data_IF_315491426226
#
_entry.id   IF_315491426226
#
_cell.length_a   1.000
_cell.length_b   1.000
_cell.length_c   1.000
_cell.angle_alpha   90.00
_cell.angle_beta   90.00
_cell.angle_gamma   90.00
#
_symmetry.space_group_name_H-M   'P 1'
#
loop_
_entity.id
_entity.type
_entity.pdbx_description
1 polymer ?
#
# COMPACT_ATOMS: atom_id res chain seq x y z
N UNK A 1 -9.14 -3.69 11.03
CA UNK A 1 -8.26 -2.83 11.53
C UNK A 1 -8.16 -1.24 11.14
N UNK A 2 -8.28 -0.36 11.44
CA UNK A 2 -8.83 1.40 11.64
C UNK A 2 -6.90 1.89 11.75
N UNK A 3 -6.13 1.76 10.55
CA UNK A 3 -4.70 2.34 10.50
C UNK A 3 -4.63 3.65 9.43
N UNK A 4 -3.86 4.80 9.75
CA UNK A 4 -4.00 5.83 8.85
C UNK A 4 -3.84 5.63 7.99
N UNK A 5 -3.94 6.85 6.88
CA UNK A 5 -3.00 6.73 5.71
C UNK A 5 -1.62 6.44 5.31
N UNK A 6 -1.27 7.34 5.95
CA UNK A 6 0.75 6.55 6.38
C UNK A 6 0.73 5.26 6.74
N UNK A 7 0.17 4.68 7.83
CA UNK A 7 0.35 3.00 8.31
C UNK A 7 0.07 2.44 6.94
N UNK A 8 -0.86 2.79 6.40
CA UNK A 8 -1.32 1.78 5.51
C UNK A 8 0.02 1.33 4.66
N UNK A 9 0.68 2.67 3.79
CA UNK A 9 1.04 3.14 2.72
C UNK A 9 2.67 2.11 3.37
N UNK A 10 3.11 2.45 4.58
CA UNK A 10 4.23 1.57 4.79
C UNK A 10 4.09 0.38 5.09
N UNK A 11 3.32 -0.43 5.75
CA UNK A 11 2.90 -1.86 5.57
C UNK A 11 2.70 -2.35 4.37
N UNK A 12 2.10 -1.24 2.90
CA UNK A 12 2.46 -2.31 1.83
C UNK A 12 4.00 -1.93 1.20
N UNK A 13 4.44 -0.73 1.55
CA UNK A 13 5.36 -0.63 1.18
C UNK A 13 6.58 -1.78 1.73
N UNK A 14 6.45 -2.07 2.85
CA UNK A 14 7.44 -3.43 3.36
C UNK A 14 7.07 -4.42 2.63
N UNK A 15 5.82 -4.94 3.12
CA UNK A 15 5.35 -6.11 2.36
C UNK A 15 5.36 -6.87 0.78
N UNK A 16 5.58 -5.28 0.31
CA UNK A 16 5.75 -5.48 -1.45
C UNK A 16 7.96 -5.53 -1.44
N UNK A 17 7.96 -4.80 -0.48
CA UNK A 17 9.59 -5.17 -0.45
C UNK A 17 10.25 -6.41 -0.37
N UNK A 18 9.79 -6.85 1.09
CA UNK A 18 10.07 -8.04 1.30
C UNK A 18 9.62 -9.56 0.69
N UNK A 19 8.30 -8.88 -0.38
CA UNK A 19 8.44 -9.67 -2.08
C UNK A 19 9.06 -10.06 -2.51
N UNK A 20 10.41 -9.24 -3.12
CA UNK A 20 11.78 -8.78 -3.68
C UNK A 20 10.99 -7.62 -4.18
N UNK A 21 10.25 -6.55 -4.49
CA UNK A 21 9.87 -5.36 -5.08
C UNK A 21 11.52 -4.51 -4.69
N UNK A 22 11.89 -4.14 -5.58
CA UNK A 22 12.68 -2.69 -5.21
C UNK A 22 12.08 -1.28 -4.71
N UNK A 23 12.86 -0.74 -3.87
CA UNK A 23 11.51 0.42 -3.09
C UNK A 23 10.67 1.56 -4.17
N UNK A 24 11.36 1.91 -4.48
CA UNK A 24 11.22 2.70 -5.95
C UNK A 24 9.58 2.27 -6.09
N UNK A 25 9.76 0.98 -6.83
CA UNK A 25 8.47 0.50 -7.60
C UNK A 25 7.53 -0.28 -6.21
N UNK A 26 8.35 -0.62 -5.09
CA UNK A 26 7.34 -0.78 -3.87
C UNK A 26 6.48 0.57 -3.22
N UNK A 27 7.06 1.65 -3.11
CA UNK A 27 6.54 2.97 -2.81
C UNK A 27 5.06 3.35 -3.88
N UNK A 28 5.69 3.64 -5.36
CA UNK A 28 4.57 3.89 -6.84
C UNK A 28 3.17 3.02 -6.05
N UNK A 29 3.64 1.56 -6.30
CA UNK A 29 2.29 0.59 -6.21
C UNK A 29 1.30 0.66 -5.09
N UNK A 30 2.10 0.95 -3.69
CA UNK A 30 1.80 1.73 -2.20
C UNK A 30 1.08 2.84 -2.48
N UNK A 31 1.46 3.53 -3.14
CA UNK A 31 0.88 4.77 -3.39
C UNK A 31 -0.65 4.43 -3.76
N UNK A 32 -0.90 3.96 -5.14
CA UNK A 32 -2.01 3.54 -5.56
C UNK A 32 -3.21 2.52 -4.82
N UNK A 33 -2.29 1.76 -4.49
CA UNK A 33 -3.21 0.68 -3.79
C UNK A 33 -3.51 1.67 -2.45
N UNK A 34 -2.52 2.30 -1.37
CA UNK A 34 -3.55 2.99 0.03
C UNK A 34 -4.02 4.03 -0.85
N UNK A 35 -4.19 4.49 -1.74
CA UNK A 35 -5.30 5.76 -2.16
C UNK A 35 -6.66 5.03 -2.60
N UNK A 36 -6.54 4.19 -3.45
CA UNK A 36 -7.54 3.56 -3.64
C UNK A 36 -8.84 3.08 -2.01
N UNK A 37 -7.89 2.44 -1.27
CA UNK A 37 -8.42 1.90 -0.11
C UNK A 37 -9.21 2.87 0.81
N UNK A 38 -8.29 4.21 0.85
CA UNK A 38 -8.66 5.13 1.42
C UNK A 38 -9.81 6.03 0.85
N UNK A 39 -10.15 5.72 -0.15
CA UNK A 39 -11.35 6.02 -1.34
C UNK A 39 -12.60 4.61 -1.09
N UNK A 40 -12.39 3.85 -0.26
CA UNK A 40 -13.62 2.90 -0.67
C UNK A 40 -13.53 1.71 -1.74
N UNK A 41 -12.55 2.06 -2.47
CA UNK A 41 -12.10 0.87 -3.48
C UNK A 41 -11.21 -0.26 -3.45
N UNK A 42 -12.00 -0.83 -2.21
CA UNK A 42 -11.19 -2.10 -1.73
C UNK A 42 -10.99 -3.03 -2.72
N UNK A 43 -11.58 -3.79 -3.58
CA UNK A 43 -11.11 -4.28 -5.05
C UNK A 43 -9.70 -3.67 -5.63
N UNK A 44 -9.19 -2.73 -5.50
CA UNK A 44 -8.04 -2.16 -5.84
C UNK A 44 -7.18 -1.78 -4.77
N UNK A 45 -7.34 -1.88 -3.58
CA UNK A 45 -6.67 -1.61 -1.89
C UNK A 45 -5.79 -2.27 -1.33
N UNK A 46 -5.88 -2.92 0.03
CA UNK A 46 -5.36 -3.23 0.59
C UNK A 46 -5.99 -4.79 0.78
N UNK A 47 -4.99 -5.53 0.51
CA UNK A 47 -5.32 -7.21 0.42
C UNK A 47 -4.01 -7.94 1.37
#
# INVERSE_FOLDING_TARGET
>A
MRVTKKELYELMKNKLMKAGLQEDAAADVSDVLTFADHRGIHSHGAV
#
